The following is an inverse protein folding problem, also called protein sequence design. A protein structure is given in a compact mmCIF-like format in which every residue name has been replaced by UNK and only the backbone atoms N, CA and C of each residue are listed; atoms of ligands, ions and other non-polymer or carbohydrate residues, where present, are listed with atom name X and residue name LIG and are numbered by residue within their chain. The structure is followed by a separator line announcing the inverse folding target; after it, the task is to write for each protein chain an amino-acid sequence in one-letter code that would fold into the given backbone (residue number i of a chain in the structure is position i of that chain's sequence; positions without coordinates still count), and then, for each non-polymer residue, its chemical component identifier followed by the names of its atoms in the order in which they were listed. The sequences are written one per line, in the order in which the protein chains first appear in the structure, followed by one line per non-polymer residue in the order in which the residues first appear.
data_IF_413006657784
#
_entry.id   IF_413006657784
#
_cell.length_a   1.000
_cell.length_b   1.000
_cell.length_c   1.000
_cell.angle_alpha   90.00
_cell.angle_beta   90.00
_cell.angle_gamma   90.00
#
_symmetry.space_group_name_H-M   'P 1'
#
loop_
_entity.id
_entity.type
_entity.pdbx_description
1 polymer ?
#
# COMPACT_ATOMS: atom_id res chain seq x y z
N UNK A 1 7.42 19.92 -8.47
CA UNK A 1 6.21 19.88 -8.77
C UNK A 1 5.84 18.49 -8.57
N UNK A 2 4.54 18.22 -8.31
CA UNK A 2 4.03 16.75 -7.53
C UNK A 2 3.02 16.13 -8.60
N UNK A 3 2.56 15.10 -9.14
CA UNK A 3 1.75 14.58 -10.24
C UNK A 3 0.45 14.37 -9.42
N UNK A 4 -0.26 14.65 -10.12
CA UNK A 4 -2.21 14.65 -9.87
C UNK A 4 -2.01 13.20 -8.80
N UNK A 5 -1.97 12.05 -9.34
CA UNK A 5 -2.02 10.94 -9.04
C UNK A 5 -3.58 10.44 -9.57
N UNK A 6 -3.79 9.49 -8.59
CA UNK A 6 -5.58 9.20 -8.81
C UNK A 6 -5.80 8.60 -7.17
N UNK A 7 -6.91 8.37 -6.67
CA UNK A 7 -7.40 7.65 -5.79
C UNK A 7 -7.16 6.49 -5.66
N UNK A 8 -6.58 6.26 -3.83
CA UNK A 8 -5.96 4.92 -3.82
C UNK A 8 -6.96 3.74 -3.89
N UNK A 9 -6.41 2.43 -4.15
CA UNK A 9 -7.47 1.43 -4.17
C UNK A 9 -7.75 1.14 -2.76
N UNK A 10 -8.81 0.58 -2.63
CA UNK A 10 -9.39 0.09 -0.99
C UNK A 10 -9.51 -1.34 -0.93
N UNK A 11 -9.23 -2.05 0.08
CA UNK A 11 -9.52 -3.62 0.09
C UNK A 11 -9.87 -3.34 1.93
N UNK A 12 -10.65 -4.53 2.12
CA UNK A 12 -11.00 -4.71 3.48
C UNK A 12 -11.63 -6.23 3.80
N UNK A 13 -10.76 -6.64 4.88
CA UNK A 13 -10.92 -8.13 5.29
C UNK A 13 -10.76 -7.92 6.45
N UNK A 14 -12.55 -8.64 7.24
CA UNK A 14 -12.74 -8.20 8.35
C UNK A 14 -13.08 -9.65 9.52
N UNK A 15 -12.98 -10.83 8.65
CA UNK A 15 -13.52 -12.15 9.45
C UNK A 15 -13.32 -12.66 8.36
N UNK A 16 -12.82 -14.08 8.42
CA UNK A 16 -13.26 -15.18 8.26
C UNK A 16 -14.27 -15.95 7.04
N UNK A 17 -15.22 -15.62 7.90
CA UNK A 17 -16.74 -16.22 7.79
C UNK A 17 -17.28 -15.09 6.22
N UNK A 18 -16.95 -14.13 5.50
CA UNK A 18 -17.59 -13.54 4.69
C UNK A 18 -16.45 -12.65 4.07
N UNK A 19 -16.52 -12.74 2.92
CA UNK A 19 -15.30 -11.64 1.82
C UNK A 19 -16.24 -10.59 1.70
N UNK A 20 -14.84 -9.79 2.34
CA UNK A 20 -15.03 -8.35 2.42
C UNK A 20 -14.72 -7.10 1.03
N UNK A 21 -14.96 -5.78 1.17
CA UNK A 21 -14.43 -5.33 0.08
C UNK A 21 -13.15 -5.67 -0.72
N UNK A 22 -13.64 -5.93 -1.80
CA UNK A 22 -12.35 -6.49 -2.97
C UNK A 22 -11.58 -7.44 -2.55
N UNK A 23 -12.44 -8.50 -1.92
CA UNK A 23 -12.17 -9.81 -1.99
C UNK A 23 -12.81 -10.61 -2.69
N UNK A 24 -12.00 -11.63 -3.58
CA UNK A 24 -12.69 -12.64 -4.04
C UNK A 24 -12.91 -13.67 -3.45
N UNK A 25 -11.98 -14.47 -2.58
CA UNK A 25 -12.09 -15.99 -1.98
C UNK A 25 -11.11 -15.38 -0.83
N UNK A 26 -11.41 -16.01 1.04
CA UNK A 26 -10.77 -16.54 1.68
C UNK A 26 -10.81 -17.83 1.96
N UNK A 27 -9.25 -18.80 1.96
CA UNK A 27 -9.45 -20.10 1.91
C UNK A 27 -8.20 -20.48 3.48
N UNK A 28 -8.31 -21.32 4.41
CA UNK A 28 -7.01 -21.73 5.02
C UNK A 28 -6.70 -22.38 4.57
N UNK A 29 -5.13 -22.25 5.01
CA UNK A 29 -3.66 -22.93 4.30
C UNK A 29 -2.68 -23.14 5.79
N UNK A 30 -3.01 -24.14 6.49
CA UNK A 30 -2.48 -23.73 7.64
C UNK A 30 -0.65 -23.60 7.51
N UNK A 31 -0.49 -22.43 8.23
CA UNK A 31 -0.93 -21.92 9.37
C UNK A 31 -2.00 -20.54 9.80
N UNK A 32 -2.20 -20.47 8.26
CA UNK A 32 -2.86 -18.33 7.91
C UNK A 32 -3.87 -19.14 7.20
N UNK A 33 -5.20 -18.30 7.57
CA UNK A 33 -5.94 -17.55 6.27
C UNK A 33 -5.05 -17.09 5.23
N UNK A 34 -5.59 -17.45 3.55
CA UNK A 34 -5.24 -16.65 2.68
C UNK A 34 -6.37 -15.81 2.06
N UNK A 35 -6.06 -14.08 1.77
CA UNK A 35 -7.26 -13.50 1.39
C UNK A 35 -6.89 -13.51 -0.50
N UNK A 36 -7.65 -13.94 -0.82
CA UNK A 36 -7.27 -13.91 -2.89
C UNK A 36 -7.93 -12.15 -3.26
N UNK A 37 -7.23 -11.27 -3.04
CA UNK A 37 -8.02 -10.19 -3.79
C UNK A 37 -8.76 -10.23 -5.57
N UNK A 38 -9.71 -9.39 -5.52
CA UNK A 38 -10.19 -9.15 -6.64
C UNK A 38 -9.16 -9.00 -7.72
N UNK A 39 -9.10 -9.40 -8.94
CA UNK A 39 -7.89 -8.80 -9.68
C UNK A 39 -8.02 -7.53 -10.39
N UNK A 40 -7.18 -6.63 -9.80
CA UNK A 40 -6.66 -5.08 -10.30
C UNK A 40 -6.27 -5.10 -12.02
N UNK A 41 -6.73 -4.01 -12.49
CA UNK A 41 -6.26 -3.62 -13.83
C UNK A 41 -5.86 -1.89 -13.52
N UNK A 42 -4.69 -1.61 -14.69
CA UNK A 42 -4.63 -0.61 -14.88
C UNK A 42 -5.63 0.47 -14.92
N UNK A 43 -5.75 1.87 -14.40
CA UNK A 43 -6.56 3.00 -14.82
C UNK A 43 -5.99 4.00 -15.60
N UNK A 44 -5.00 4.18 -15.72
CA UNK A 44 -4.22 5.25 -16.43
C UNK A 44 -4.77 5.35 -17.70
N UNK A 45 -5.95 4.78 -18.38
CA UNK A 45 -6.46 4.98 -19.71
C UNK A 45 -8.16 5.23 -19.84
N UNK A 46 -8.48 5.02 -18.03
CA UNK A 46 -9.44 5.07 -17.72
C UNK A 46 -10.60 6.74 -17.61
N UNK A 47 -11.63 7.02 -17.29
CA UNK A 47 -12.30 7.97 -16.22
C UNK A 47 -12.13 8.06 -15.03
N UNK A 48 -11.68 9.16 -14.88
CA UNK A 48 -11.54 9.43 -13.24
C UNK A 48 -13.00 9.13 -12.70
N UNK A 49 -12.47 8.14 -11.75
CA UNK A 49 -13.47 7.66 -10.87
C UNK A 49 -13.22 8.87 -9.44
N UNK A 50 -13.79 9.16 -8.87
CA UNK A 50 -14.41 9.54 -7.12
C UNK A 50 -14.25 8.55 -6.50
N UNK A 51 -13.79 7.80 -5.92
CA UNK A 51 -13.96 7.68 -4.68
C UNK A 51 -13.16 8.21 -3.39
N UNK A 52 -13.96 7.52 -1.91
CA UNK A 52 -13.90 8.44 -0.58
C UNK A 52 -12.63 7.61 -0.02
N UNK A 53 -11.40 7.56 -0.57
CA UNK A 53 -9.46 7.09 0.22
C UNK A 53 -9.49 7.44 1.26
N UNK A 54 -8.65 7.35 1.97
CA UNK A 54 -7.56 7.00 3.27
C UNK A 54 -6.54 7.82 3.43
N UNK A 55 -6.06 8.31 1.80
CA UNK A 55 -4.63 9.25 1.80
C UNK A 55 -3.67 7.50 1.65
N UNK A 56 -3.89 6.78 1.30
CA UNK A 56 -3.09 5.48 1.79
C UNK A 56 -2.69 4.63 2.82
N UNK A 57 -3.71 4.99 4.03
CA UNK A 57 -4.11 4.79 5.18
C UNK A 57 -4.14 3.10 5.57
N UNK A 58 -4.34 2.64 6.44
CA UNK A 58 -4.80 1.15 6.81
C UNK A 58 -5.42 1.68 8.24
N UNK A 59 -6.13 0.80 8.69
CA UNK A 59 -6.89 0.66 10.09
C UNK A 59 -6.94 -0.74 10.47
N UNK A 60 -6.89 -1.79 11.93
CA UNK A 60 -7.03 -2.42 12.19
C UNK A 60 -8.13 -2.78 12.46
N UNK A 61 -8.71 -3.95 11.44
CA UNK A 61 -10.48 -4.17 12.28
C UNK A 61 -10.24 -5.26 12.13
N UNK A 62 -11.66 -5.56 13.14
CA UNK A 62 -11.98 -7.11 13.21
C UNK A 62 -13.60 -7.52 13.33
N UNK A 63 -14.26 -7.33 12.39
CA UNK A 63 -15.77 -8.01 13.10
C UNK A 63 -15.73 -8.93 14.22
N UNK A 64 -15.23 -9.62 14.84
CA UNK A 64 -15.00 -11.21 15.39
C UNK A 64 -14.54 -10.77 16.62
N UNK A 65 -13.52 -9.26 16.99
CA UNK A 65 -13.00 -9.14 17.70
C UNK A 65 -13.54 -8.73 19.00
N UNK A 66 -13.04 -8.34 20.69
CA UNK A 66 -13.78 -7.62 21.12
C UNK A 66 -12.88 -6.52 21.39
N UNK A 67 -11.33 -6.58 20.66
CA UNK A 67 -10.16 -5.66 20.59
C UNK A 67 -9.56 -6.07 19.74
N UNK A 68 -9.17 -5.28 18.75
CA UNK A 68 -8.68 -5.05 17.48
C UNK A 68 -7.25 -4.90 17.35
N UNK A 69 -6.63 -4.39 17.99
CA UNK A 69 -5.30 -4.24 18.46
C UNK A 69 -4.42 -5.51 19.06
N UNK A 70 -5.24 -6.44 19.83
CA UNK A 70 -4.76 -7.89 20.73
C UNK A 70 -5.01 -8.66 19.40
N UNK A 71 -6.44 -8.86 19.08
CA UNK A 71 -7.09 -9.85 18.67
C UNK A 71 -7.30 -10.52 17.51
N UNK A 72 -6.86 -9.55 16.65
CA UNK A 72 -7.33 -9.91 15.04
C UNK A 72 -5.79 -10.45 14.48
N UNK A 73 -6.51 -11.24 13.83
CA UNK A 73 -5.52 -12.12 12.99
C UNK A 73 -4.45 -11.77 11.77
N UNK A 74 -3.44 -12.22 11.78
CA UNK A 74 -2.28 -12.62 10.29
C UNK A 74 -2.90 -13.35 9.18
N UNK A 75 -3.39 -12.55 7.89
CA UNK A 75 -3.49 -13.21 6.97
C UNK A 75 -2.78 -12.85 5.70
N UNK A 76 -2.39 -14.17 4.84
CA UNK A 76 -1.37 -13.47 3.52
C UNK A 76 -2.85 -13.31 2.62
N UNK A 77 -2.26 -12.06 1.96
CA UNK A 77 -3.08 -11.09 1.49
C UNK A 77 -2.33 -11.38 -0.16
N UNK A 78 -3.08 -11.64 -1.18
CA UNK A 78 -2.28 -12.39 -2.69
C UNK A 78 -3.11 -10.61 -3.04
N UNK A 79 -2.28 -9.89 -3.89
CA UNK A 79 -2.24 -8.52 -5.00
C UNK A 79 -2.44 -9.03 -6.09
N UNK A 80 -2.91 -8.99 -6.91
CA UNK A 80 -2.71 -9.45 -8.37
C UNK A 80 -3.03 -7.91 -9.62
N UNK A 81 -2.05 -7.60 -10.29
CA UNK A 81 -2.22 -6.55 -11.09
C UNK A 81 -2.00 -7.30 -12.82
N UNK A 82 -3.63 -7.29 -13.53
CA UNK A 82 -3.23 -7.95 -14.59
C UNK A 82 -2.81 -6.79 -15.88
N UNK A 83 -1.66 -6.79 -16.31
CA UNK A 83 -1.37 -5.79 -17.45
C UNK A 83 0.21 -6.84 -18.15
N UNK A 84 0.43 -6.70 -19.23
CA UNK A 84 1.19 -6.74 -19.84
C UNK A 84 2.67 -6.28 -19.23
N UNK A 85 3.89 -6.85 -19.20
CA UNK A 85 4.99 -6.69 -18.49
C UNK A 85 5.38 -4.70 -18.72
N UNK A 86 5.52 -4.04 -18.05
CA UNK A 86 6.10 -2.88 -18.10
C UNK A 86 7.27 -2.97 -18.59
N UNK A 87 7.85 -2.25 -19.74
CA UNK A 87 9.81 -2.18 -20.09
C UNK A 87 10.28 -1.27 -18.98
N UNK A 88 11.28 -1.45 -19.27
CA UNK A 88 12.58 -0.46 -18.44
C UNK A 88 12.37 -0.30 -16.95
N UNK A 89 11.84 -0.72 -15.81
CA UNK A 89 11.05 -0.69 -14.53
C UNK A 89 10.85 -2.13 -13.69
N UNK A 90 10.16 -1.74 -12.62
CA UNK A 90 9.81 -2.44 -11.77
C UNK A 90 8.54 -2.12 -11.32
N UNK A 91 7.59 -2.60 -10.96
CA UNK A 91 5.96 -2.54 -10.37
C UNK A 91 6.06 -2.44 -8.40
N UNK A 92 6.08 -1.72 -7.71
CA UNK A 92 5.68 -1.95 -6.21
C UNK A 92 4.55 -1.61 -6.04
N UNK A 93 4.09 -2.19 -4.83
CA UNK A 93 3.08 -1.69 -4.05
C UNK A 93 3.41 -0.69 -3.07
N UNK A 94 2.12 0.23 -2.70
CA UNK A 94 2.59 1.71 -2.14
C UNK A 94 1.62 2.04 -1.24
N UNK A 95 1.61 2.30 -0.26
CA UNK A 95 0.55 2.90 1.10
C UNK A 95 1.62 2.71 2.58
N UNK A 96 0.63 3.08 3.65
CA UNK A 96 1.22 3.24 4.59
C UNK A 96 1.61 1.47 5.01
N UNK A 97 0.95 0.45 4.65
CA UNK A 97 1.00 -1.10 4.70
C UNK A 97 2.39 -1.29 4.77
N UNK A 98 3.59 -1.03 3.31
CA UNK A 98 4.23 -0.40 3.17
C UNK A 98 5.58 0.79 3.53
N UNK A 99 4.77 1.55 4.63
CA UNK A 99 5.78 2.65 5.71
C UNK A 99 5.83 3.80 3.85
N UNK A 100 5.21 3.75 2.92
CA UNK A 100 5.48 3.82 1.65
C UNK A 100 6.94 4.31 1.26
N UNK A 101 7.36 3.06 1.51
CA UNK A 101 8.67 2.70 1.15
C UNK A 101 8.61 1.75 0.18
N UNK A 102 9.64 2.23 -0.95
CA UNK A 102 9.72 1.22 -2.39
C UNK A 102 11.05 0.28 -2.37
N UNK A 103 11.06 -0.71 -1.76
CA UNK A 103 11.89 -1.76 -1.55
C UNK A 103 11.59 -3.26 -2.07
N UNK A 104 12.42 -4.12 -1.82
CA UNK A 104 12.40 -5.22 -2.08
C UNK A 104 10.73 -6.28 -1.35
N UNK A 105 10.16 -5.62 -0.12
CA UNK A 105 9.68 -5.95 0.19
C UNK A 105 7.98 -5.60 -0.58
N UNK A 106 7.76 -4.17 -0.66
CA UNK A 106 7.09 -3.67 -1.57
C UNK A 106 7.18 -4.17 -3.31
N UNK A 107 8.19 -4.58 -3.85
CA UNK A 107 8.55 -4.99 -4.90
C UNK A 107 7.52 -6.12 -5.85
N UNK A 108 6.69 -6.05 -6.58
CA UNK A 108 6.05 -7.28 -7.20
C UNK A 108 6.45 -7.90 -7.96
N UNK A 109 6.14 -9.51 -8.10
CA UNK A 109 7.01 -10.30 -9.07
C UNK A 109 6.05 -10.41 -10.71
N UNK A 110 6.36 -10.48 -11.66
CA UNK A 110 5.54 -11.00 -12.89
C UNK A 110 5.78 -12.08 -13.34
N UNK A 111 4.37 -12.94 -13.30
CA UNK A 111 4.39 -14.30 -13.83
C UNK A 111 3.70 -14.30 -15.04
N UNK A 112 4.89 -14.83 -15.63
CA UNK A 112 4.35 -14.67 -17.35
C UNK A 112 3.58 -15.54 -17.72
N UNK A 113 3.06 -16.87 -16.86
CA UNK A 113 2.22 -18.03 -17.35
C UNK A 113 0.94 -16.69 -17.42
N UNK A 114 0.29 -16.57 -16.11
CA UNK A 114 -0.81 -15.60 -15.56
C UNK A 114 -0.77 -14.38 -16.38
N UNK A 115 0.15 -13.81 -16.74
CA UNK A 115 0.55 -12.50 -17.59
C UNK A 115 -0.11 -11.42 -16.52
N UNK A 116 0.82 -10.97 -14.98
CA UNK A 116 -0.19 -10.22 -14.00
C UNK A 116 0.90 -10.49 -13.26
N UNK A 117 1.03 -8.81 -12.62
CA UNK A 117 2.23 -8.75 -11.37
C UNK A 117 1.51 -9.15 -10.19
N UNK A 118 2.35 -9.72 -9.25
CA UNK A 118 1.63 -11.16 -8.23
C UNK A 118 2.89 -10.48 -7.41
N UNK A 119 2.10 -10.39 -5.84
CA UNK A 119 2.18 -9.90 -4.39
C UNK A 119 1.74 -10.65 -3.90
N UNK A 120 2.16 -11.53 -2.51
CA UNK A 120 1.70 -11.92 -1.32
C UNK A 120 2.45 -11.27 -0.25
N UNK A 121 1.52 -10.91 0.35
CA UNK A 121 1.33 -9.83 1.78
C UNK A 121 1.45 -10.47 3.10
N UNK A 122 2.01 -10.41 3.83
CA UNK A 122 1.56 -11.06 5.67
C UNK A 122 0.74 -9.52 6.17
N UNK A 123 -0.35 -9.47 6.48
CA UNK A 123 -1.36 -8.36 7.15
C UNK A 123 -2.75 -9.01 8.17
N UNK A 124 -2.48 -8.29 8.96
CA UNK A 124 -3.32 -7.89 10.27
C UNK A 124 -5.11 -7.98 9.24
N UNK A 125 -5.89 -8.05 9.80
CA UNK A 125 -7.55 -7.64 9.36
C UNK A 125 -7.83 -6.32 9.57
N UNK A 126 -8.13 -6.16 8.76
CA UNK A 126 -8.24 -4.50 8.93
C UNK A 126 -8.94 -4.02 7.14
N UNK A 127 -8.71 -2.25 6.96
CA UNK A 127 -9.16 -1.72 6.13
C UNK A 127 -8.35 -1.03 5.60
N UNK A 128 -7.56 -1.34 4.22
CA UNK A 128 -6.33 -0.80 3.40
C UNK A 128 -6.14 0.06 2.59
N UNK A 129 -5.87 0.97 1.89
CA UNK A 129 -5.75 1.81 1.16
C UNK A 129 -4.38 1.01 0.25
N UNK A 130 -4.11 1.42 -1.10
CA UNK A 130 -2.85 0.71 -1.33
C UNK A 130 -2.96 1.69 -3.14
N UNK A 131 -2.04 1.59 -3.93
CA UNK A 131 -1.88 1.66 -5.42
C UNK A 131 -0.62 0.89 -5.89
N UNK A 132 -0.49 1.19 -7.13
CA UNK A 132 0.53 0.57 -7.48
C UNK A 132 1.68 1.67 -8.53
N UNK A 133 2.94 1.37 -7.93
CA UNK A 133 3.93 2.28 -8.59
C UNK A 133 4.97 2.11 -9.72
N UNK A 134 5.01 2.67 -10.72
CA UNK A 134 5.95 1.87 -11.47
C UNK A 134 7.15 3.01 -11.19
N UNK A 135 8.25 2.03 -11.02
CA UNK A 135 9.66 2.63 -11.12
C UNK A 135 10.75 2.29 -11.97
N UNK A 136 11.18 3.22 -12.72
CA UNK A 136 11.71 2.90 -13.58
C UNK A 136 13.36 2.64 -13.48
N UNK A 137 14.31 2.09 -14.25
CA UNK A 137 15.46 1.30 -14.31
C UNK A 137 16.57 2.21 -13.91
N UNK A 138 16.99 2.97 -12.55
CA UNK A 138 18.39 3.60 -12.17
C UNK A 138 17.42 4.76 -11.46
N UNK A 139 16.23 4.46 -11.04
CA UNK A 139 15.25 5.67 -10.61
C UNK A 139 15.18 5.26 -9.19
N UNK A 140 14.70 5.96 -8.32
CA UNK A 140 14.40 5.30 -7.26
C UNK A 140 12.70 5.90 -6.88
N UNK A 141 12.60 7.03 -7.82
CA UNK A 141 11.28 7.55 -7.66
C UNK A 141 9.65 6.89 -8.57
N UNK A 142 8.91 6.78 -7.69
CA UNK A 142 7.68 5.82 -8.20
C UNK A 142 6.58 7.22 -8.73
N UNK A 143 6.08 6.50 -9.92
CA UNK A 143 5.11 7.12 -10.83
C UNK A 143 4.12 6.35 -10.72
N UNK A 144 2.71 7.48 -10.75
CA UNK A 144 1.41 7.02 -10.18
C UNK A 144 1.11 6.95 -12.33
N UNK A 145 1.56 7.35 -12.96
CA UNK A 145 0.58 7.50 -14.66
C UNK A 145 0.83 6.19 -15.05
N UNK A 146 2.10 5.62 -15.27
CA UNK A 146 1.82 4.25 -16.01
C UNK A 146 0.54 3.15 -15.97
N UNK A 147 0.05 3.22 -14.27
CA UNK A 147 -0.68 2.10 -14.06
C UNK A 147 -1.70 3.04 -13.39
N UNK A 148 -1.86 3.77 -12.74
CA UNK A 148 -2.80 4.57 -11.37
C UNK A 148 -3.17 5.50 -12.78
N UNK A 149 -2.58 6.04 -13.59
CA UNK A 149 -3.02 7.36 -14.22
C UNK A 149 -2.71 8.68 -13.32
N UNK A 150 -2.76 9.95 -13.87
CA UNK A 150 -3.05 11.32 -13.18
C UNK A 150 -3.88 12.00 -14.16
N UNK A 151 -5.02 12.32 -13.10
CA UNK A 151 -6.19 13.00 -12.67
C UNK A 151 -5.96 14.16 -11.81
N UNK A 152 -6.39 15.62 -12.41
CA UNK A 152 -6.57 16.76 -12.51
C UNK A 152 -7.27 16.77 -10.55
N UNK A 153 -8.47 15.60 -10.82
CA UNK A 153 -9.45 16.27 -10.01
C UNK A 153 -9.22 15.16 -8.32
N UNK A 154 -7.82 14.42 -8.23
CA UNK A 154 -8.05 13.46 -7.78
C UNK A 154 -7.73 14.50 -6.31
N UNK A 155 -8.45 14.26 -5.12
CA UNK A 155 -7.82 14.70 -3.87
C UNK A 155 -6.44 13.93 -3.31
N UNK A 156 -5.64 15.43 -2.94
CA UNK A 156 -4.44 14.99 -2.19
C UNK A 156 -3.99 15.93 -1.14
N UNK A 157 -3.23 14.59 -0.46
CA UNK A 157 -2.92 14.86 1.27
C UNK A 157 -1.48 15.48 0.85
N UNK A 158 -1.19 16.77 1.58
CA UNK A 158 0.16 16.58 1.53
C UNK A 158 0.75 17.00 2.75
N UNK A 159 1.71 16.29 3.88
CA UNK A 159 2.26 16.38 4.96
C UNK A 159 3.72 17.25 5.29
N UNK A 160 3.83 17.95 5.91
CA UNK A 160 5.20 18.96 5.77
C UNK A 160 5.75 18.43 7.23
N UNK A 161 6.90 17.75 7.05
CA UNK A 161 7.56 17.33 8.31
C UNK A 161 8.78 17.96 8.41
N UNK A 162 8.85 18.85 9.26
CA UNK A 162 9.42 19.83 9.69
C UNK A 162 10.69 19.74 11.04
N UNK A 163 12.10 18.90 10.75
CA UNK A 163 12.67 18.86 12.44
C UNK A 163 13.73 20.16 12.94
N UNK A 164 13.91 20.76 13.82
CA UNK A 164 14.68 21.53 13.79
C UNK A 164 15.59 20.53 15.50
N UNK A 165 16.63 21.01 15.66
CA UNK A 165 17.73 20.36 16.41
C UNK A 165 18.22 21.50 16.84
N UNK A 166 17.61 22.19 18.62
CA UNK A 166 18.43 22.55 18.96
C UNK A 166 19.88 22.08 19.61
N UNK A 167 20.97 22.26 19.57
CA UNK A 167 22.30 21.82 20.36
C UNK A 167 22.12 23.00 21.45
N UNK A 168 21.91 22.30 23.03
CA UNK A 168 21.85 22.47 24.01
C UNK A 168 23.54 22.20 24.00
N UNK A 169 24.41 23.11 24.21
CA UNK A 169 25.77 22.86 24.58
C UNK A 169 25.33 22.97 26.49
N UNK A 170 25.72 21.97 27.14
CA UNK A 170 26.40 21.45 28.22
C UNK A 170 27.26 23.15 28.66
N UNK A 171 27.17 23.89 29.55
CA UNK A 171 27.96 24.56 29.79
C UNK A 171 28.48 23.69 31.36
N UNK A 172 29.74 23.28 30.77
CA UNK A 172 30.68 22.73 31.88
C UNK A 172 30.65 23.89 32.67
N UNK A 173 30.11 23.93 33.75
CA UNK A 173 30.84 25.14 34.86
C UNK A 173 31.96 24.50 35.39
N UNK A 174 32.94 24.84 35.19
CA UNK A 174 34.16 24.35 35.92
C UNK A 174 34.54 25.71 37.16
N UNK A 175 33.78 24.36 38.34
CA UNK A 175 34.06 25.29 39.80
C UNK A 175 35.55 25.25 39.88
N UNK A 176 36.39 25.93 39.93
CA UNK A 176 38.24 26.12 40.53
C UNK A 176 37.76 26.68 41.82
N UNK A 177 38.26 25.55 43.10
CA UNK A 177 38.26 25.89 44.26
C UNK A 177 39.91 26.58 44.31
#
# INVERSE_FOLDING_TARGET
IFPAGNEYRRMEFLSNKYNGMHVENISFHNPYYNVELMTDYRRDKGTYQYDQDQDGRFFIRCSDCNDPDTEADYYIVHFTLACDPLPDGSVYLNGELFNNVLDEKSKMGYNFETKQYEKAVLLKQGSYNYQYLFVPTGSSVGQTGPIEGNYYQTQNEYSIYAVSYTHLRAHETVLDL
#
